data_IF_242559277406
#
_entry.id   IF_242559277406
#
_cell.length_a   1.000
_cell.length_b   1.000
_cell.length_c   1.000
_cell.angle_alpha   90.00
_cell.angle_beta   90.00
_cell.angle_gamma   90.00
#
_symmetry.space_group_name_H-M   'P 1'
#
loop_
_entity.id
_entity.type
_entity.pdbx_description
1 polymer ?
#
# COMPACT_ATOMS: atom_id res chain seq x y z
N UNK A 1 -23.26 -37.59 14.85
CA UNK A 1 -22.95 -36.01 14.83
C UNK A 1 -21.96 -35.70 14.00
N UNK A 2 -22.18 -35.13 12.67
CA UNK A 2 -21.74 -34.15 11.80
C UNK A 2 -20.66 -33.05 12.73
N UNK A 3 -19.65 -33.42 12.65
CA UNK A 3 -18.63 -31.78 13.27
C UNK A 3 -19.07 -31.40 12.01
N UNK A 4 -19.71 -30.22 11.61
CA UNK A 4 -19.31 -29.10 10.77
C UNK A 4 -18.06 -28.68 11.25
N UNK A 5 -16.78 -28.84 10.73
CA UNK A 5 -15.56 -27.97 10.48
C UNK A 5 -15.87 -26.69 10.06
N UNK A 6 -15.68 -25.82 11.24
CA UNK A 6 -15.52 -24.08 10.52
C UNK A 6 -14.51 -24.21 9.67
N UNK A 7 -14.34 -24.03 8.49
CA UNK A 7 -13.53 -23.86 7.39
C UNK A 7 -13.11 -22.09 7.59
N UNK A 8 -13.58 -21.57 7.85
CA UNK A 8 -13.42 -20.08 8.38
C UNK A 8 -11.84 -19.25 8.86
N UNK A 9 -11.31 -20.31 8.16
CA UNK A 9 -9.40 -19.58 8.07
C UNK A 9 -9.56 -18.55 7.46
N UNK A 10 -9.70 -17.10 8.26
CA UNK A 10 -8.85 -16.31 7.82
C UNK A 10 -7.37 -15.86 7.71
N UNK A 11 -7.19 -16.29 6.70
CA UNK A 11 -5.80 -16.05 6.12
C UNK A 11 -5.80 -14.67 5.65
N UNK A 12 -4.37 -13.85 6.25
CA UNK A 12 -3.88 -12.86 6.05
C UNK A 12 -2.53 -12.42 5.50
N UNK A 13 -2.47 -12.14 3.83
CA UNK A 13 -1.19 -12.27 3.67
C UNK A 13 -0.17 -10.45 3.33
N UNK A 14 0.89 -10.79 3.99
CA UNK A 14 1.19 -9.58 3.96
C UNK A 14 2.65 -9.04 2.63
N UNK A 15 2.66 -7.70 2.18
CA UNK A 15 3.00 -7.78 0.99
C UNK A 15 4.00 -6.55 0.95
N UNK A 16 4.87 -6.70 0.47
CA UNK A 16 5.92 -5.54 0.43
C UNK A 16 6.17 -5.23 -0.78
N UNK A 17 6.43 -3.92 -1.00
CA UNK A 17 7.07 -3.45 -2.45
C UNK A 17 8.13 -2.22 -2.43
N UNK A 18 9.42 -1.97 -3.68
CA UNK A 18 10.17 -1.20 -3.25
C UNK A 18 10.30 -0.24 -4.53
N UNK A 19 10.25 0.82 -5.09
CA UNK A 19 10.26 1.89 -5.67
C UNK A 19 11.29 3.21 -5.28
N UNK A 20 11.91 3.70 -6.07
CA UNK A 20 12.21 4.72 -6.99
C UNK A 20 11.89 5.52 -7.93
N UNK A 21 11.89 7.64 -7.32
CA UNK A 21 10.70 7.71 -7.85
C UNK A 21 11.14 9.33 -7.68
N UNK A 22 11.74 9.99 -8.09
CA UNK A 22 12.43 11.26 -8.44
C UNK A 22 13.73 11.65 -7.19
N UNK A 23 14.18 9.69 -6.51
CA UNK A 23 15.37 9.99 -6.06
C UNK A 23 15.00 9.59 -4.06
N UNK A 24 13.78 9.32 -3.68
CA UNK A 24 12.51 9.13 -2.92
C UNK A 24 12.81 7.40 -3.36
N UNK A 25 13.53 6.57 -2.03
CA UNK A 25 13.44 5.53 -2.08
C UNK A 25 11.84 5.12 -1.51
N UNK A 26 10.83 4.36 -1.87
CA UNK A 26 9.38 4.40 -1.05
C UNK A 26 9.25 2.91 -1.15
N UNK A 27 9.04 2.41 -0.21
CA UNK A 27 8.89 1.39 0.66
C UNK A 27 6.99 1.15 0.88
N UNK A 28 6.26 0.23 0.06
CA UNK A 28 5.31 -0.02 -0.12
C UNK A 28 4.79 -1.04 0.89
N UNK A 29 4.03 -0.67 2.03
CA UNK A 29 3.35 -2.22 3.14
C UNK A 29 1.87 -2.55 2.34
N UNK A 30 1.29 -3.43 2.51
CA UNK A 30 -0.45 -3.99 2.45
C UNK A 30 -0.53 -5.48 2.67
N UNK A 31 -1.71 -5.41 3.48
CA UNK A 31 -2.39 -6.62 3.52
C UNK A 31 -3.61 -7.25 2.64
N UNK A 32 -3.53 -8.27 2.47
CA UNK A 32 -4.71 -8.99 1.66
C UNK A 32 -5.64 -10.28 2.77
N UNK A 33 -6.68 -9.97 2.73
CA UNK A 33 -7.31 -10.89 3.29
C UNK A 33 -8.47 -12.45 2.56
N UNK A 34 -8.19 -13.09 2.58
CA UNK A 34 -8.31 -14.23 1.75
C UNK A 34 -8.12 -14.27 -0.01
N UNK A 35 -7.26 -13.33 -0.28
CA UNK A 35 -7.14 -12.75 -1.90
C UNK A 35 -7.81 -11.84 -2.41
N UNK A 36 -8.39 -11.50 -0.67
CA UNK A 36 -9.43 -10.01 -1.43
C UNK A 36 -8.49 -8.69 -1.80
N UNK A 37 -9.28 -7.54 -2.41
CA UNK A 37 -8.20 -6.84 -2.30
C UNK A 37 -7.69 -5.85 -1.01
N UNK A 38 -6.35 -5.57 -0.48
CA UNK A 38 -5.99 -4.44 0.80
C UNK A 38 -7.07 -3.53 1.21
N UNK A 39 -7.05 -3.62 2.20
CA UNK A 39 -7.84 -2.22 2.99
C UNK A 39 -7.71 -0.93 3.47
N UNK A 40 -6.32 -1.04 3.37
CA UNK A 40 -5.18 -0.45 3.16
C UNK A 40 -3.81 -0.59 2.69
N UNK A 41 -3.41 0.46 1.97
CA UNK A 41 -1.59 -0.04 1.52
C UNK A 41 -1.15 1.58 2.14
N UNK A 42 0.07 1.24 2.44
CA UNK A 42 0.80 2.22 3.43
C UNK A 42 2.12 2.18 2.68
N UNK A 43 2.87 3.67 2.75
CA UNK A 43 4.08 3.80 1.47
C UNK A 43 4.89 4.92 2.70
N UNK A 44 5.95 4.44 2.93
CA UNK A 44 6.81 5.22 3.36
C UNK A 44 8.10 5.82 2.42
N UNK A 45 8.59 6.64 2.70
CA UNK A 45 10.11 6.99 2.07
C UNK A 45 10.93 8.05 2.62
N UNK A 46 12.00 7.65 1.74
CA UNK A 46 12.69 9.15 2.40
C UNK A 46 13.76 9.19 1.41
N UNK A 47 14.34 10.55 1.16
CA UNK A 47 15.34 11.20 0.21
C UNK A 47 15.96 11.76 1.13
N UNK A 48 17.48 12.12 1.05
CA UNK A 48 18.26 12.34 2.05
C UNK A 48 18.24 12.88 3.98
N UNK A 49 17.63 13.57 4.12
CA UNK A 49 16.71 14.48 5.59
C UNK A 49 15.63 14.53 5.12
N UNK A 50 15.09 14.26 4.10
CA UNK A 50 13.01 14.54 3.63
C UNK A 50 12.99 12.87 4.13
N UNK A 51 11.01 12.65 4.46
CA UNK A 51 10.40 11.81 4.63
C UNK A 51 9.46 11.81 3.77
N UNK A 52 9.02 10.74 3.60
CA UNK A 52 7.76 10.74 2.94
C UNK A 52 6.77 9.77 3.78
N UNK A 53 5.66 10.08 3.97
CA UNK A 53 4.18 9.33 4.30
C UNK A 53 2.82 9.16 3.70
N UNK A 54 1.97 8.05 2.79
CA UNK A 54 1.32 7.97 2.19
C UNK A 54 0.63 6.97 3.02
N UNK A 55 -0.76 7.11 2.83
CA UNK A 55 -1.64 5.85 3.20
C UNK A 55 -3.16 5.73 2.19
N UNK A 56 -3.56 5.12 2.05
CA UNK A 56 -4.88 4.62 1.44
C UNK A 56 -5.46 4.34 2.30
N UNK A 57 -6.28 4.48 3.01
CA UNK A 57 -7.59 3.91 3.74
C UNK A 57 -9.14 3.57 3.12
N UNK A 58 -9.69 2.69 2.61
CA UNK A 58 -10.72 2.76 1.90
C UNK A 58 -10.93 3.83 0.94
N UNK A 59 -10.59 4.26 0.29
CA UNK A 59 -10.25 5.08 -0.85
C UNK A 59 -9.88 6.64 -0.54
N UNK A 60 -9.42 7.00 0.33
CA UNK A 60 -9.20 8.16 0.94
C UNK A 60 -7.43 7.88 0.33
N UNK A 61 -7.18 8.93 0.11
CA UNK A 61 -5.50 9.08 -0.03
C UNK A 61 -4.81 9.99 0.83
N UNK A 62 -4.42 9.69 1.91
CA UNK A 62 -3.22 11.04 2.80
C UNK A 62 -1.65 11.08 2.71
N UNK A 63 -1.48 11.87 2.00
CA UNK A 63 -0.27 12.36 1.89
C UNK A 63 0.39 13.07 2.84
N UNK A 64 2.00 12.86 3.12
CA UNK A 64 2.67 13.79 3.98
C UNK A 64 4.29 13.57 3.36
N UNK A 65 4.69 15.00 3.66
CA UNK A 65 5.99 15.42 3.67
C UNK A 65 6.41 15.83 4.84
N UNK A 66 7.94 15.01 5.52
CA UNK A 66 8.67 15.70 6.32
C UNK A 66 9.89 15.87 6.20
N UNK A 67 10.62 16.25 7.37
CA UNK A 67 12.19 16.30 7.78
C UNK A 67 12.47 17.35 6.57
N UNK A 68 11.60 18.93 6.87
CA UNK A 68 11.83 20.19 5.86
C UNK A 68 11.92 19.67 4.23
N UNK A 69 11.51 18.65 3.92
CA UNK A 69 11.26 18.34 2.02
C UNK A 69 10.00 19.49 1.77
N UNK A 70 9.70 19.36 0.84
CA UNK A 70 9.66 20.25 -0.27
C UNK A 70 8.41 19.21 -0.99
N UNK A 71 6.97 20.03 -0.87
CA UNK A 71 6.08 18.67 -1.85
C UNK A 71 6.44 18.26 -3.37
N UNK A 72 6.52 16.90 -3.45
CA UNK A 72 6.95 16.66 -4.71
C UNK A 72 5.66 15.84 -5.80
N UNK A 73 5.24 16.74 -6.94
CA UNK A 73 4.36 15.87 -7.18
C UNK A 73 4.27 15.10 -8.10
N UNK A 74 5.66 14.24 -8.58
CA UNK A 74 6.03 13.11 -9.27
C UNK A 74 5.68 12.22 -8.08
N UNK A 75 6.25 12.48 -6.95
CA UNK A 75 5.91 11.52 -6.19
C UNK A 75 4.48 10.97 -5.74
N UNK A 76 4.03 12.10 -5.63
CA UNK A 76 2.31 11.86 -5.47
C UNK A 76 2.03 10.86 -6.63
N UNK A 77 1.95 10.98 -7.84
CA UNK A 77 1.22 10.82 -8.97
C UNK A 77 2.06 9.78 -8.85
N UNK A 78 3.49 9.02 -8.77
CA UNK A 78 3.89 7.80 -8.73
C UNK A 78 2.88 6.96 -7.87
N UNK A 79 2.59 7.31 -6.10
CA UNK A 79 2.65 6.62 -5.12
C UNK A 79 0.55 6.57 -5.24
N UNK A 80 -0.01 7.54 -6.14
CA UNK A 80 -1.49 7.24 -6.10
C UNK A 80 -1.43 5.86 -7.65
N UNK A 81 -0.85 6.00 -8.66
CA UNK A 81 -0.56 5.23 -9.71
C UNK A 81 -0.56 3.16 -9.09
N UNK A 82 0.69 3.77 -8.48
CA UNK A 82 1.06 2.47 -7.66
C UNK A 82 -0.47 1.54 -6.93
N UNK A 83 -1.11 2.74 -6.17
CA UNK A 83 -1.98 2.00 -5.00
C UNK A 83 -3.29 1.45 -6.13
N UNK A 84 -3.33 1.92 -7.32
CA UNK A 84 -4.22 1.04 -8.25
C UNK A 84 -3.60 0.02 -8.71
N UNK A 85 -2.67 -0.05 -9.09
CA UNK A 85 -2.07 -1.04 -10.00
C UNK A 85 -1.88 -2.42 -8.64
N UNK A 86 -1.71 -2.21 -7.19
CA UNK A 86 -1.78 -2.98 -6.34
C UNK A 86 -3.03 -3.59 -6.33
N UNK A 87 -4.14 -2.44 -6.06
CA UNK A 87 -5.49 -3.03 -6.01
C UNK A 87 -6.11 -3.88 -7.54
N UNK A 88 -5.49 -3.37 -8.58
CA UNK A 88 -5.88 -4.10 -9.61
C UNK A 88 -5.16 -5.30 -9.36
N UNK A 89 -3.85 -5.75 -9.01
CA UNK A 89 -3.47 -7.53 -8.81
C UNK A 89 -4.39 -8.54 -7.97
N UNK A 90 -5.40 -7.26 -7.29
CA UNK A 90 -6.21 -8.82 -6.72
C UNK A 90 -8.34 -8.55 -7.15
N UNK A 91 -8.01 -7.77 -8.00
CA UNK A 91 -9.06 -7.83 -9.25
C UNK A 91 -9.39 -8.88 -10.19
N UNK A 92 -8.42 -9.66 -10.35
CA UNK A 92 -8.31 -10.91 -11.40
C UNK A 92 -9.06 -12.29 -10.52
N UNK A 93 -9.70 -12.61 -9.73
CA UNK A 93 -10.02 -13.47 -9.60
C UNK A 93 -11.92 -13.22 -8.61
N UNK A 94 -12.44 -13.26 -9.31
CA UNK A 94 -13.95 -13.20 -9.25
C UNK A 94 -15.00 -14.03 -10.86
#
# INVERSE_FOLDING_TARGET
MNNMERTNKKQTTKFYDDQTVNGWALNYEYESTNGGKPTEIRVTGTKDTGSFFANKNNGNISVSFGGNSQMDAEVITAVQSEFVAIEATFEVEQ
#
